data_IF_381772212002
#
_entry.id   IF_381772212002
#
_cell.length_a   1.000
_cell.length_b   1.000
_cell.length_c   1.000
_cell.angle_alpha   90.00
_cell.angle_beta   90.00
_cell.angle_gamma   90.00
#
_symmetry.space_group_name_H-M   'P 1'
#
loop_
_entity.id
_entity.type
_entity.pdbx_description
1 polymer ?
#
# COMPACT_ATOMS: atom_id res chain seq x y z
N UNK A 1 4.46 -2.22 16.52
CA UNK A 1 3.43 -3.05 15.93
C UNK A 1 2.77 -1.75 15.30
N UNK A 2 2.58 -0.56 16.58
CA UNK A 2 1.41 0.59 16.04
C UNK A 2 2.57 1.06 14.74
N UNK A 3 3.48 1.54 14.62
CA UNK A 3 4.02 1.94 13.63
C UNK A 3 3.21 1.65 12.39
N UNK A 4 3.89 -0.03 12.37
CA UNK A 4 3.60 -0.59 10.89
C UNK A 4 2.05 -0.10 10.70
N UNK A 5 1.26 -0.69 11.55
CA UNK A 5 -0.06 -0.33 11.09
C UNK A 5 -0.48 1.15 10.98
N UNK A 6 -0.40 2.38 11.10
CA UNK A 6 0.05 3.67 10.82
C UNK A 6 0.39 3.61 9.12
N UNK A 7 1.66 2.72 9.05
CA UNK A 7 1.94 3.15 7.66
C UNK A 7 1.31 2.30 6.66
N UNK A 8 0.58 1.19 7.30
CA UNK A 8 -0.43 0.79 6.33
C UNK A 8 -2.00 1.46 6.02
N UNK A 9 -2.09 1.99 7.11
CA UNK A 9 -3.52 2.72 6.99
C UNK A 9 -3.22 4.16 5.76
N UNK A 10 -2.09 5.08 6.23
CA UNK A 10 -1.57 5.94 4.94
C UNK A 10 -1.31 5.27 3.70
N UNK A 11 -1.03 4.17 3.74
CA UNK A 11 -0.55 3.79 1.75
C UNK A 11 -1.89 3.40 1.27
N UNK A 12 -2.59 3.09 2.26
CA UNK A 12 -4.17 2.57 1.43
C UNK A 12 -4.93 4.00 1.70
N UNK A 13 -5.10 4.75 2.37
CA UNK A 13 -5.52 6.12 2.20
C UNK A 13 -4.97 6.67 1.07
N UNK A 14 -3.73 7.06 0.65
CA UNK A 14 -3.45 7.42 -0.46
C UNK A 14 -3.30 6.93 -1.92
N UNK A 15 -3.64 5.49 -1.68
CA UNK A 15 -3.88 4.41 -2.86
C UNK A 15 -5.41 5.02 -3.00
N UNK A 16 -6.44 5.21 -2.30
CA UNK A 16 -7.64 5.73 -2.35
C UNK A 16 -7.37 6.65 -3.11
N UNK A 17 -7.11 7.82 -2.60
CA UNK A 17 -6.86 9.05 -2.80
C UNK A 17 -6.57 9.47 -3.99
N UNK A 18 -5.54 8.82 -4.90
CA UNK A 18 -5.02 8.95 -5.95
C UNK A 18 -5.85 7.80 -7.25
N UNK A 19 -6.47 6.89 -6.71
CA UNK A 19 -7.71 6.22 -7.53
C UNK A 19 -9.10 6.47 -7.77
N UNK A 20 -8.91 7.81 -6.31
CA UNK A 20 -10.24 8.84 -7.12
C UNK A 20 -9.82 9.92 -8.17
N UNK A 21 -8.27 10.20 -8.11
CA UNK A 21 -7.99 11.58 -9.10
C UNK A 21 -8.39 10.39 -10.21
N UNK A 22 -7.69 8.96 -10.54
CA UNK A 22 -7.54 8.63 -11.82
C UNK A 22 -8.66 8.71 -11.96
N UNK A 23 -10.25 8.42 -11.72
CA UNK A 23 -11.85 8.12 -11.97
C UNK A 23 -12.48 9.58 -12.92
N UNK A 24 -11.45 10.37 -11.94
CA UNK A 24 -11.98 11.70 -12.35
C UNK A 24 -11.48 11.92 -14.04
N UNK A 25 -10.00 11.37 -13.98
CA UNK A 25 -9.78 12.25 -15.22
C UNK A 25 -10.46 11.27 -15.99
N UNK A 26 -10.56 10.22 -15.49
CA UNK A 26 -11.21 9.07 -16.48
C UNK A 26 -12.91 9.41 -16.88
N UNK A 27 -13.27 10.03 -16.33
CA UNK A 27 -14.86 10.47 -16.11
C UNK A 27 -14.38 11.70 -17.51
N UNK A 28 -13.80 12.66 -17.75
CA UNK A 28 -13.72 13.80 -18.20
C UNK A 28 -13.06 13.42 -19.86
N UNK A 29 -11.99 12.29 -19.76
CA UNK A 29 -11.82 11.41 -20.57
C UNK A 29 -13.14 10.88 -21.11
N UNK A 30 -14.09 10.02 -20.95
CA UNK A 30 -15.05 9.38 -21.38
C UNK A 30 -16.04 10.14 -21.77
N UNK A 31 -16.45 11.92 -20.95
CA UNK A 31 -17.40 12.88 -21.46
C UNK A 31 -16.83 13.39 -23.15
N UNK A 32 -15.46 13.36 -23.05
CA UNK A 32 -14.65 14.05 -24.38
C UNK A 32 -15.10 12.87 -25.53
N UNK A 33 -14.91 11.68 -25.22
CA UNK A 33 -14.82 10.51 -26.03
C UNK A 33 -16.59 10.32 -26.77
N UNK A 34 -17.33 10.48 -25.64
CA UNK A 34 -18.94 10.45 -25.98
C UNK A 34 -19.16 11.52 -27.10
N UNK A 35 -18.75 12.54 -26.78
CA UNK A 35 -18.65 13.76 -27.02
C UNK A 35 -18.45 14.11 -29.05
N UNK A 36 -17.28 12.99 -28.80
CA UNK A 36 -16.42 12.92 -30.08
C UNK A 36 -17.51 11.56 -30.97
N UNK A 37 -17.99 10.95 -30.61
CA UNK A 37 -18.69 10.07 -31.38
C UNK A 37 -20.29 10.32 -31.64
N UNK A 38 -20.65 11.26 -30.98
CA UNK A 38 -21.97 12.02 -30.80
C UNK A 38 -21.80 13.05 -32.24
N UNK A 39 -20.81 13.82 -32.24
CA UNK A 39 -20.46 14.42 -33.84
C UNK A 39 -20.47 13.65 -34.66
N UNK A 40 -19.64 12.62 -34.68
CA UNK A 40 -19.25 11.66 -35.39
C UNK A 40 -20.62 11.56 -35.88
N UNK A 41 -21.57 10.81 -35.28
CA UNK A 41 -23.14 10.41 -35.61
C UNK A 41 -23.83 11.29 -36.39
N UNK A 42 -23.85 12.67 -35.99
CA UNK A 42 -24.45 13.89 -36.87
C UNK A 42 -23.85 14.05 -37.94
N UNK A 43 -22.11 13.54 -38.24
CA UNK A 43 -21.98 13.90 -39.26
C UNK A 43 -21.81 12.96 -40.23
N UNK A 44 -22.25 12.06 -39.88
CA UNK A 44 -22.40 10.35 -40.87
C UNK A 44 -24.05 10.11 -40.85
N UNK A 45 -25.37 10.80 -40.01
CA UNK A 45 -26.24 11.16 -40.88
C UNK A 45 -26.44 12.02 -41.58
N UNK A 46 -25.78 13.42 -41.72
CA UNK A 46 -25.87 13.89 -43.02
C UNK A 46 -25.16 13.07 -44.13
N UNK A 47 -24.09 12.85 -43.95
CA UNK A 47 -23.80 11.83 -45.16
C UNK A 47 -24.74 10.91 -45.75
N UNK A 48 -25.38 10.21 -45.12
CA UNK A 48 -26.33 9.16 -45.66
C UNK A 48 -27.66 9.82 -46.04
N UNK A 49 -28.02 10.74 -45.75
CA UNK A 49 -29.19 11.94 -46.29
C UNK A 49 -28.31 12.32 -47.74
N UNK A 50 -26.96 12.75 -47.94
CA UNK A 50 -26.47 13.35 -49.10
C UNK A 50 -26.03 11.74 -49.93
N UNK A 51 -26.45 10.58 -49.86
CA UNK A 51 -26.47 9.22 -50.52
C UNK A 51 -24.87 9.17 -50.45
N UNK A 52 -23.75 9.41 -49.34
CA UNK A 52 -22.14 9.12 -49.31
C UNK A 52 -22.06 8.00 -48.33
N UNK A 53 -22.92 7.73 -47.48
CA UNK A 53 -22.68 6.73 -46.71
C UNK A 53 -23.55 6.00 -46.43
N UNK A 54 -23.58 4.77 -45.96
CA UNK A 54 -24.36 3.26 -46.05
C UNK A 54 -25.14 3.62 -44.06
N UNK A 55 -26.41 3.16 -44.62
CA UNK A 55 -27.56 3.33 -43.35
C UNK A 55 -26.47 2.27 -41.92
N UNK A 56 -25.17 1.35 -42.61
CA UNK A 56 -24.63 0.25 -41.75
C UNK A 56 -23.75 1.30 -41.24
N UNK A 57 -23.01 2.41 -42.09
CA UNK A 57 -21.83 3.16 -41.22
C UNK A 57 -22.73 3.58 -39.83
N UNK A 58 -24.37 4.57 -39.82
CA UNK A 58 -24.58 4.88 -39.20
C UNK A 58 -25.14 4.09 -38.13
N UNK A 59 -25.30 2.75 -37.94
CA UNK A 59 -25.73 1.95 -37.13
C UNK A 59 -24.47 1.50 -36.30
N UNK A 60 -23.26 1.40 -36.80
CA UNK A 60 -22.26 1.13 -36.74
C UNK A 60 -22.01 2.27 -35.65
N UNK A 61 -21.78 3.50 -36.00
CA UNK A 61 -21.34 4.52 -34.88
C UNK A 61 -22.33 4.73 -33.89
N UNK A 62 -23.70 4.35 -34.03
CA UNK A 62 -24.80 4.67 -32.49
C UNK A 62 -24.67 3.16 -31.69
N UNK A 63 -24.24 1.93 -31.98
CA UNK A 63 -23.50 1.16 -31.31
C UNK A 63 -22.37 1.50 -30.74
N UNK A 64 -21.60 2.42 -31.06
CA UNK A 64 -20.43 2.77 -30.32
C UNK A 64 -20.62 4.10 -29.63
N UNK A 65 -21.63 5.16 -29.56
CA UNK A 65 -22.12 6.09 -28.93
C UNK A 65 -22.85 5.12 -27.15
N UNK A 66 -23.93 4.33 -27.84
CA UNK A 66 -24.00 3.50 -26.61
C UNK A 66 -23.28 2.71 -25.92
N UNK A 67 -22.30 2.31 -26.02
CA UNK A 67 -20.96 1.85 -25.68
C UNK A 67 -20.69 2.88 -24.56
N UNK A 68 -20.42 4.06 -25.58
CA UNK A 68 -19.66 5.22 -24.42
C UNK A 68 -20.33 5.41 -23.34
N UNK A 69 -21.67 5.83 -23.97
CA UNK A 69 -22.95 6.04 -22.75
C UNK A 69 -22.68 5.05 -21.35
N UNK A 70 -23.04 3.64 -21.79
CA UNK A 70 -22.47 2.69 -20.69
C UNK A 70 -21.15 3.28 -20.11
N UNK A 71 -19.87 2.98 -21.16
CA UNK A 71 -18.81 3.37 -20.25
C UNK A 71 -18.62 4.28 -18.93
N UNK A 72 -19.15 5.85 -19.23
CA UNK A 72 -19.39 6.96 -19.02
C UNK A 72 -20.63 6.51 -17.42
N UNK A 73 -21.33 5.90 -17.94
CA UNK A 73 -22.02 5.40 -16.23
C UNK A 73 -21.13 4.65 -15.05
N UNK A 74 -20.26 3.50 -15.80
CA UNK A 74 -19.39 2.58 -14.91
C UNK A 74 -18.62 3.74 -14.49
N UNK A 75 -18.03 4.40 -14.98
CA UNK A 75 -17.23 5.44 -14.46
C UNK A 75 -17.51 6.17 -12.94
N UNK A 76 -18.53 7.11 -13.45
CA UNK A 76 -19.29 7.26 -12.59
C UNK A 76 -19.89 6.93 -11.28
N UNK A 77 -20.14 5.68 -11.69
CA UNK A 77 -20.65 4.50 -10.56
C UNK A 77 -19.62 4.27 -9.90
N UNK A 78 -18.41 4.12 -10.53
CA UNK A 78 -16.96 3.91 -10.08
C UNK A 78 -16.51 4.91 -9.03
N UNK A 79 -16.39 6.33 -9.59
CA UNK A 79 -16.22 7.47 -8.90
C UNK A 79 -16.90 7.71 -7.60
N UNK A 80 -18.44 7.10 -7.64
CA UNK A 80 -18.93 7.51 -6.30
C UNK A 80 -18.56 6.63 -5.16
N UNK A 81 -18.25 5.16 -5.34
CA UNK A 81 -17.43 4.44 -4.76
C UNK A 81 -16.32 4.85 -3.71
N UNK A 82 -15.51 5.07 -5.26
CA UNK A 82 -14.17 4.96 -4.83
C UNK A 82 -14.02 6.58 -3.79
N UNK A 83 -14.88 7.92 -3.97
CA UNK A 83 -14.90 8.57 -2.93
C UNK A 83 -15.76 8.20 -1.63
N UNK A 84 -16.70 7.09 -1.22
CA UNK A 84 -17.05 6.24 -0.15
C UNK A 84 -15.86 5.61 0.58
N UNK A 85 -15.27 4.47 -0.40
CA UNK A 85 -14.15 4.76 0.11
C UNK A 85 -13.11 5.14 0.93
N UNK A 86 -12.53 6.10 0.33
CA UNK A 86 -11.88 7.47 1.26
C UNK A 86 -12.68 7.90 1.83
N UNK A 87 -13.59 8.46 2.04
CA UNK A 87 -14.69 8.82 3.20
C UNK A 87 -14.23 7.79 4.66
N UNK A 88 -14.48 6.72 4.47
CA UNK A 88 -14.35 5.46 5.22
C UNK A 88 -13.42 5.41 5.48
N UNK A 89 -11.99 5.30 4.86
CA UNK A 89 -10.52 5.69 5.35
C UNK A 89 -10.30 6.69 6.37
N UNK A 90 -10.86 8.14 6.01
CA UNK A 90 -10.64 9.08 6.69
C UNK A 90 -11.62 9.16 7.79
N UNK A 91 -12.49 8.68 8.15
CA UNK A 91 -13.74 8.39 9.10
C UNK A 91 -14.35 9.44 9.19
N UNK A 92 -14.69 9.84 7.77
CA UNK A 92 -15.97 11.09 7.11
C UNK A 92 -17.37 10.08 7.20
N UNK A 93 -18.02 11.11 6.98
CA UNK A 93 -20.01 10.08 6.85
C UNK A 93 -19.35 10.08 5.10
N UNK A 94 -20.23 8.63 4.66
CA UNK A 94 -19.90 8.05 3.44
C UNK A 94 -20.70 8.81 2.16
N UNK A 95 -21.56 10.10 2.48
CA UNK A 95 -22.12 10.98 1.89
C UNK A 95 -21.81 12.00 1.48
N UNK A 96 -20.61 12.16 2.36
CA UNK A 96 -20.01 13.57 2.46
C UNK A 96 -19.38 13.90 1.34
N UNK A 97 -19.99 15.20 0.32
CA UNK A 97 -19.02 15.45 -0.49
C UNK A 97 -18.12 16.40 -0.83
N UNK A 98 -17.01 15.08 -1.20
CA UNK A 98 -15.68 15.90 -0.82
C UNK A 98 -14.91 16.02 -2.04
N UNK A 99 -14.08 17.07 -2.13
CA UNK A 99 -13.70 17.33 -3.71
C UNK A 99 -11.94 17.62 -3.27
N UNK A 100 -11.36 16.81 -4.07
CA UNK A 100 -9.97 16.86 -3.81
C UNK A 100 -9.05 17.62 -4.37
N UNK A 101 -7.76 18.20 -3.86
CA UNK A 101 -7.01 19.05 -4.20
C UNK A 101 -6.52 19.00 -5.95
N UNK A 102 -6.22 17.77 -6.18
CA UNK A 102 -5.45 17.61 -7.45
C UNK A 102 -6.47 17.02 -8.29
N UNK A 103 -7.98 16.96 -8.18
CA UNK A 103 -8.65 16.89 -9.23
C UNK A 103 -9.06 17.21 -10.64
N UNK A 104 -8.14 18.66 -10.39
CA UNK A 104 -8.18 19.76 -11.82
C UNK A 104 -6.61 19.72 -12.12
N UNK A 105 -5.77 18.62 -12.00
CA UNK A 105 -4.69 18.59 -12.40
C UNK A 105 -4.38 17.98 -13.59
N UNK A 106 -3.66 18.28 -14.66
CA UNK A 106 -3.84 17.52 -15.81
C UNK A 106 -2.35 16.49 -16.29
N UNK A 107 -1.54 16.83 -15.62
CA UNK A 107 -0.51 16.49 -15.69
C UNK A 107 0.56 16.89 -14.13
N UNK A 108 0.83 14.82 -14.07
CA UNK A 108 1.32 14.58 -12.54
C UNK A 108 2.91 14.70 -12.85
N UNK A 109 3.52 15.55 -12.50
CA UNK A 109 5.57 15.71 -12.72
C UNK A 109 5.74 14.65 -12.50
N UNK A 110 6.96 14.22 -13.09
CA UNK A 110 7.70 13.24 -12.88
C UNK A 110 8.65 13.29 -12.28
N UNK A 111 8.92 12.86 -11.56
CA UNK A 111 10.18 12.57 -10.48
C UNK A 111 11.34 12.69 -11.57
N UNK A 112 12.38 13.64 -11.21
CA UNK A 112 13.31 13.61 -12.69
C UNK A 112 14.52 12.80 -11.99
N UNK A 113 14.75 12.48 -10.70
CA UNK A 113 15.95 12.15 -10.41
C UNK A 113 15.43 10.40 -10.23
N UNK A 114 16.75 9.73 -10.57
CA UNK A 114 16.65 8.19 -9.97
C UNK A 114 17.12 7.90 -8.52
N UNK A 115 15.78 6.78 -8.31
CA UNK A 115 15.90 6.88 -6.49
C UNK A 115 17.38 6.62 -6.33
N UNK A 116 17.93 7.42 -5.57
CA UNK A 116 19.26 6.95 -5.06
C UNK A 116 18.77 6.67 -3.43
N UNK A 117 18.71 5.49 -2.85
CA UNK A 117 18.32 4.98 -1.93
C UNK A 117 19.74 4.65 -0.99
N UNK A 118 19.71 5.07 0.14
CA UNK A 118 20.79 3.86 0.69
C UNK A 118 19.59 2.88 1.74
N UNK A 119 20.02 1.03 1.54
CA UNK A 119 19.63 0.38 2.16
C UNK A 119 19.62 0.67 4.17
N UNK A 120 20.51 1.49 4.55
CA UNK A 120 20.76 1.87 5.69
C UNK A 120 19.72 2.22 6.21
N UNK A 121 19.03 3.27 5.52
CA UNK A 121 17.98 4.21 6.16
C UNK A 121 16.68 2.90 6.25
N UNK A 122 16.90 2.08 5.57
CA UNK A 122 15.76 0.68 4.93
C UNK A 122 15.79 0.05 6.79
N UNK A 123 16.51 0.12 6.97
CA UNK A 123 16.82 -1.01 8.20
C UNK A 123 16.90 0.05 9.33
N UNK A 124 17.25 1.05 9.68
CA UNK A 124 17.23 2.01 10.88
C UNK A 124 15.51 2.45 11.24
N UNK A 125 15.11 3.01 9.73
CA UNK A 125 13.54 3.15 10.20
C UNK A 125 12.30 2.17 10.11
N UNK A 126 12.42 1.26 9.65
CA UNK A 126 11.51 0.02 9.92
C UNK A 126 11.45 -1.00 10.96
N UNK A 127 9.99 -0.45 11.48
CA UNK A 127 9.80 -1.40 12.78
C UNK A 127 9.88 -2.47 12.82
N UNK A 128 9.81 -3.32 11.50
CA UNK A 128 9.90 -4.62 11.61
C UNK A 128 11.66 -5.10 12.24
N UNK A 129 12.57 -4.93 11.64
CA UNK A 129 13.72 -4.53 11.66
C UNK A 129 13.92 -4.52 13.44
N UNK A 130 13.63 -3.16 14.05
CA UNK A 130 13.80 -2.64 15.34
C UNK A 130 13.23 -3.90 16.38
N UNK A 131 12.00 -4.69 15.83
CA UNK A 131 11.59 -5.60 16.64
C UNK A 131 12.29 -6.55 17.20
N UNK A 132 12.64 -7.27 15.64
CA UNK A 132 13.39 -8.38 15.21
C UNK A 132 14.93 -8.37 16.32
N UNK A 133 15.49 -6.85 16.01
CA UNK A 133 17.17 -6.54 16.94
C UNK A 133 16.33 -7.32 18.48
N UNK A 134 15.31 -6.35 18.83
CA UNK A 134 14.93 -6.75 20.68
C UNK A 134 14.87 -7.76 20.61
N UNK A 135 14.26 -9.32 20.02
CA UNK A 135 13.72 -9.96 20.34
C UNK A 135 15.36 -11.11 20.10
N UNK A 136 16.66 -10.52 19.49
CA UNK A 136 17.42 -11.67 19.07
C UNK A 136 18.30 -10.75 20.22
N UNK A 137 17.93 -9.72 21.15
CA UNK A 137 18.87 -9.56 22.61
C UNK A 137 18.23 -9.96 23.38
N UNK A 138 16.65 -10.25 23.52
CA UNK A 138 15.75 -10.99 24.42
C UNK A 138 16.13 -12.56 24.88
N UNK A 139 16.35 -13.45 23.37
CA UNK A 139 17.10 -14.81 23.26
C UNK A 139 18.30 -14.58 23.82
N UNK A 140 19.32 -13.63 23.70
CA UNK A 140 20.22 -13.89 24.14
C UNK A 140 20.68 -13.91 25.94
N UNK A 141 19.58 -12.80 26.29
CA UNK A 141 19.90 -12.42 27.57
C UNK A 141 18.89 -14.12 28.43
N UNK A 142 17.92 -14.72 27.79
CA UNK A 142 16.95 -16.19 27.35
C UNK A 142 18.48 -17.07 28.70
N UNK A 143 19.03 -17.08 27.35
CA UNK A 143 20.38 -17.75 27.88
C UNK A 143 21.16 -17.81 28.86
N UNK A 144 21.17 -16.52 29.15
CA UNK A 144 21.96 -15.84 30.63
C UNK A 144 21.39 -16.44 31.56
N UNK A 145 19.79 -16.39 31.78
CA UNK A 145 18.62 -16.56 32.92
C UNK A 145 18.49 -18.13 32.90
N UNK A 146 18.82 -19.26 32.04
CA UNK A 146 18.74 -20.64 31.91
C UNK A 146 20.06 -21.08 32.37
N UNK A 147 20.90 -20.30 32.22
CA UNK A 147 22.55 -20.33 32.81
C UNK A 147 22.37 -19.93 34.61
N UNK A 148 21.87 -18.96 34.94
CA UNK A 148 21.35 -18.44 35.97
C UNK A 148 20.60 -19.28 36.83
N UNK A 149 20.05 -20.19 36.54
CA UNK A 149 18.85 -21.26 36.88
C UNK A 149 19.71 -22.41 37.60
N UNK A 150 20.94 -22.78 37.06
CA UNK A 150 21.79 -23.53 37.51
C UNK A 150 22.71 -23.30 38.26
N UNK A 151 23.10 -21.74 38.74
CA UNK A 151 24.13 -21.40 39.78
C UNK A 151 23.30 -21.03 40.98
N UNK A 152 23.98 -21.07 42.07
CA UNK A 152 23.77 -20.70 43.22
C UNK A 152 23.07 -19.33 43.68
N UNK A 153 21.28 -19.31 43.91
CA UNK A 153 20.74 -18.57 44.28
C UNK A 153 20.60 -18.15 45.74
N UNK A 154 20.64 -16.65 45.80
CA UNK A 154 20.48 -16.18 47.48
C UNK A 154 19.46 -15.26 47.48
N UNK A 155 18.24 -15.32 48.55
CA UNK A 155 17.48 -14.47 48.30
C UNK A 155 17.04 -13.76 49.50
N UNK A 156 16.81 -13.29 49.68
CA UNK A 156 16.64 -12.26 51.33
C UNK A 156 14.59 -12.01 51.23
N UNK A 157 14.20 -12.69 51.93
CA UNK A 157 12.67 -12.88 52.43
C UNK A 157 12.52 -12.11 53.40
N UNK A 158 11.45 -11.13 53.65
CA UNK A 158 10.69 -10.72 54.80
C UNK A 158 9.60 -10.74 55.02
N UNK A 159 8.43 -10.81 55.64
CA UNK A 159 7.06 -11.00 56.26
C UNK A 159 7.11 -10.14 57.33
N UNK A 160 5.94 -10.09 57.78
CA UNK A 160 5.14 -9.33 58.26
C UNK A 160 3.37 -9.96 58.26
N UNK A 161 3.38 -10.39 59.53
CA UNK A 161 2.23 -10.88 59.78
C UNK A 161 1.09 -10.92 60.71
N UNK A 162 0.08 -10.59 61.08
CA UNK A 162 -1.05 -10.10 61.78
C UNK A 162 -1.59 -11.29 62.38
N UNK A 163 -1.96 -11.73 63.48
CA UNK A 163 -2.65 -13.28 63.63
C UNK A 163 -3.39 -13.14 64.63
N UNK A 164 -4.98 -13.65 64.93
CA UNK A 164 -5.18 -13.61 65.74
C UNK A 164 -6.23 -15.26 66.40
N UNK A 165 -5.79 -15.99 67.01
CA UNK A 165 -4.67 -16.16 68.53
C UNK A 165 -3.41 -15.99 68.16
N UNK A 166 -2.79 -15.13 68.63
CA UNK A 166 -1.15 -15.06 68.77
C UNK A 166 -0.54 -16.24 67.92
N UNK A 167 0.09 -16.18 67.10
CA UNK A 167 1.02 -17.75 66.55
C UNK A 167 1.58 -18.30 67.87
N UNK A 168 2.45 -17.07 69.19
CA UNK A 168 3.57 -17.82 69.82
C UNK A 168 2.55 -17.88 71.34
N UNK A 169 1.20 -17.61 71.41
CA UNK A 169 0.30 -17.59 72.48
C UNK A 169 -0.76 -17.90 71.97
N UNK A 170 -1.40 -19.39 71.59
CA UNK A 170 -2.52 -20.17 71.23
C UNK A 170 -3.26 -19.22 72.22
N UNK A 171 -3.47 -18.68 73.32
CA UNK A 171 -4.16 -18.79 74.84
C UNK A 171 -4.90 -17.38 74.74
N UNK A 172 -4.22 -16.60 74.12
CA UNK A 172 -4.38 -14.59 73.78
C UNK A 172 -5.19 -14.68 72.52
N UNK A 173 -6.44 -13.97 72.72
CA UNK A 173 -7.48 -14.17 71.93
C UNK A 173 -7.07 -12.43 71.19
N UNK A 174 -5.76 -12.13 70.87
CA UNK A 174 -5.58 -10.59 70.50
C UNK A 174 -5.03 -10.62 68.99
N UNK A 175 -5.00 -9.71 68.31
CA UNK A 175 -4.52 -9.63 67.17
C UNK A 175 -2.82 -9.24 67.13
N UNK A 176 -1.99 -9.75 67.16
CA UNK A 176 -0.55 -9.56 67.08
C UNK A 176 0.16 -9.67 65.83
N UNK A 177 0.89 -8.48 65.77
CA UNK A 177 2.14 -8.59 64.47
C UNK A 177 3.62 -9.37 65.08
N UNK A 178 3.67 -9.64 63.86
CA UNK A 178 4.75 -10.72 63.82
C UNK A 178 5.36 -10.57 62.61
N UNK A 179 7.14 -10.30 62.64
CA UNK A 179 8.17 -9.99 61.25
C UNK A 179 9.33 -10.75 61.65
N UNK A 180 9.30 -11.17 60.24
CA UNK A 180 10.28 -11.99 60.28
C UNK A 180 11.45 -11.55 59.13
N UNK A 181 12.97 -12.18 59.20
CA UNK A 181 13.58 -11.73 58.32
C UNK A 181 14.67 -12.77 58.05
N UNK A 182 14.99 -13.45 56.86
CA UNK A 182 15.68 -14.34 56.61
C UNK A 182 16.47 -14.28 55.10
N UNK A 183 17.68 -14.66 55.35
CA UNK A 183 18.42 -15.39 54.25
C UNK A 183 18.40 -16.59 53.73
N UNK A 184 17.77 -16.57 52.57
CA UNK A 184 17.26 -18.33 51.58
C UNK A 184 18.76 -18.40 50.89
N UNK A 185 19.85 -19.66 51.09
CA UNK A 185 20.29 -19.90 50.03
C UNK A 185 20.10 -20.90 49.48
N UNK A 186 20.23 -21.28 48.11
CA UNK A 186 19.83 -22.47 47.05
C UNK A 186 20.64 -23.02 46.48
N UNK A 187 21.51 -23.79 46.68
CA UNK A 187 22.97 -24.28 45.65
C UNK A 187 22.59 -25.78 45.08
N UNK A 188 22.19 -25.55 44.04
CA UNK A 188 22.26 -27.14 42.96
C UNK A 188 23.03 -27.89 43.25
N UNK A 189 23.14 -28.97 43.64
CA UNK A 189 24.44 -29.67 43.72
C UNK A 189 24.09 -31.03 42.29
N UNK A 190 23.15 -31.50 41.65
CA UNK A 190 23.10 -32.49 40.79
C UNK A 190 22.08 -32.51 40.38
N UNK A 191 21.90 -32.25 38.69
CA UNK A 191 21.10 -32.54 37.86
C UNK A 191 21.47 -33.08 36.69
N UNK A 192 22.03 -34.20 36.71
CA UNK A 192 22.06 -35.13 35.10
C UNK A 192 22.68 -34.29 34.18
N UNK A 193 23.19 -32.89 33.93
CA UNK A 193 23.94 -32.26 33.04
C UNK A 193 22.41 -31.50 32.24
N UNK A 194 21.50 -31.53 33.11
CA UNK A 194 20.59 -30.83 32.38
C UNK A 194 20.58 -29.66 32.22
N UNK A 195 21.22 -28.80 32.92
CA UNK A 195 22.26 -27.18 32.60
C UNK A 195 22.80 -27.26 31.31
N UNK A 196 23.49 -28.30 30.83
CA UNK A 196 23.97 -28.19 29.90
C UNK A 196 22.71 -28.44 28.77
N UNK A 197 22.39 -29.56 28.40
CA UNK A 197 21.34 -29.49 27.61
C UNK A 197 20.31 -28.18 27.48
N UNK A 198 19.59 -27.91 28.69
CA UNK A 198 19.12 -26.48 28.29
C UNK A 198 19.75 -25.74 28.01
N UNK A 199 20.90 -24.91 28.18
CA UNK A 199 21.95 -23.67 27.99
C UNK A 199 21.93 -23.93 26.27
N UNK A 200 22.11 -25.16 25.95
CA UNK A 200 22.52 -25.24 24.57
C UNK A 200 21.34 -25.35 23.42
N UNK A 201 19.71 -25.90 24.17
CA UNK A 201 18.56 -25.46 24.07
C UNK A 201 18.00 -23.81 23.39
N UNK A 202 18.43 -23.46 24.47
CA UNK A 202 18.46 -21.82 24.37
C UNK A 202 19.46 -21.10 23.29
N UNK A 203 20.62 -21.36 23.29
CA UNK A 203 21.53 -21.37 22.77
C UNK A 203 21.47 -21.03 20.96
N UNK A 204 20.52 -22.39 21.14
CA UNK A 204 19.72 -22.98 19.55
C UNK A 204 18.52 -21.94 19.14
N UNK A 205 17.70 -21.26 20.03
CA UNK A 205 16.74 -20.38 20.15
C UNK A 205 17.22 -19.35 19.38
N UNK A 206 18.25 -18.57 20.10
CA UNK A 206 19.25 -17.34 20.35
C UNK A 206 19.76 -17.28 18.55
N UNK A 207 20.13 -18.67 18.22
CA UNK A 207 20.71 -18.98 16.71
C UNK A 207 19.47 -18.29 15.57
N UNK A 208 18.21 -18.87 15.59
CA UNK A 208 16.80 -18.92 15.45
C UNK A 208 16.27 -18.14 14.95
N UNK A 209 16.65 -16.25 16.32
CA UNK A 209 16.07 -15.47 16.55
C UNK A 209 17.36 -14.43 15.35
N UNK A 210 18.32 -15.02 15.69
CA UNK A 210 19.68 -14.18 14.56
C UNK A 210 19.25 -14.44 12.81
N UNK A 211 18.83 -15.78 12.41
CA UNK A 211 18.84 -15.89 11.15
C UNK A 211 17.45 -15.20 10.90
N UNK A 212 16.38 -15.04 12.14
CA UNK A 212 15.15 -14.45 11.36
C UNK A 212 15.37 -13.36 11.22
N UNK A 213 16.76 -12.27 12.12
CA UNK A 213 16.60 -11.26 11.57
C UNK A 213 17.11 -10.47 10.46
N UNK A 214 18.65 -11.97 9.63
CA UNK A 214 19.19 -11.79 8.89
C UNK A 214 18.57 -12.13 7.40
N UNK A 215 17.19 -12.62 7.93
CA UNK A 215 16.45 -13.37 6.46
C UNK A 215 15.43 -12.02 6.42
N UNK A 216 15.47 -11.92 7.51
CA UNK A 216 14.53 -10.50 7.30
C UNK A 216 15.08 -9.14 6.64
N UNK A 217 16.07 -9.14 6.98
CA UNK A 217 17.21 -7.61 6.22
C UNK A 217 17.32 -8.46 4.87
N UNK A 218 17.46 -9.10 4.18
CA UNK A 218 17.72 -9.62 2.77
C UNK A 218 16.17 -9.67 2.02
N UNK A 219 14.87 -10.07 2.88
CA UNK A 219 13.88 -9.77 2.42
C UNK A 219 13.48 -8.12 2.16
N UNK A 220 13.97 -7.00 3.48
CA UNK A 220 13.77 -5.81 2.75
C UNK A 220 14.47 -5.45 1.91
N UNK A 221 15.99 -5.29 1.68
CA UNK A 221 16.63 -5.62 0.48
C UNK A 221 15.92 -5.52 -0.85
N UNK A 222 15.70 -6.71 -0.66
CA UNK A 222 14.89 -7.35 -1.79
C UNK A 222 13.77 -6.57 -2.27
N UNK A 223 12.97 -6.34 -1.25
CA UNK A 223 11.92 -5.13 -1.81
C UNK A 223 12.02 -4.09 -2.22
N UNK A 224 13.19 -2.91 -1.45
CA UNK A 224 13.42 -1.60 -1.99
C UNK A 224 13.69 -2.09 -3.06
N UNK A 225 14.76 -2.68 -3.38
CA UNK A 225 14.91 -3.08 -4.97
C UNK A 225 13.99 -3.20 -6.18
N UNK A 226 12.84 -3.95 -5.59
CA UNK A 226 11.96 -4.50 -6.80
C UNK A 226 11.26 -3.05 -6.26
N UNK A 227 11.07 -2.02 -5.63
CA UNK A 227 10.01 -0.68 -5.27
C UNK A 227 10.88 0.10 -6.19
N UNK A 228 12.22 0.16 -6.45
CA UNK A 228 12.89 1.11 -7.26
C UNK A 228 13.25 0.39 -8.75
N UNK A 229 12.92 -0.75 -8.86
CA UNK A 229 12.66 -0.97 -10.62
C UNK A 229 11.76 -0.56 -10.53
N UNK A 230 10.03 -0.88 -9.71
CA UNK A 230 8.93 -0.02 -10.39
C UNK A 230 8.99 1.27 -10.89
N UNK A 231 9.46 2.29 -9.41
CA UNK A 231 9.28 3.71 -9.68
C UNK A 231 9.65 3.90 -11.28
N UNK A 232 11.15 3.16 -11.45
CA UNK A 232 11.86 3.33 -12.73
C UNK A 232 11.04 3.12 -14.11
N UNK A 233 10.39 1.04 -13.78
CA UNK A 233 9.27 1.05 -15.11
C UNK A 233 8.25 1.74 -15.38
N UNK A 234 7.55 2.50 -14.20
CA UNK A 234 7.01 3.35 -13.94
C UNK A 234 6.70 4.73 -14.94
N UNK A 235 8.07 5.70 -14.74
CA UNK A 235 8.57 6.67 -14.95
C UNK A 235 8.71 6.65 -17.05
N UNK A 236 9.34 5.23 -17.04
CA UNK A 236 9.41 4.82 -18.75
C UNK A 236 7.92 4.25 -19.06
N UNK A 237 6.94 3.89 -18.60
CA UNK A 237 5.82 3.80 -18.82
C UNK A 237 5.18 4.88 -19.15
N UNK A 238 5.00 6.26 -18.44
CA UNK A 238 4.75 7.14 -18.35
C UNK A 238 5.24 7.86 -20.09
N UNK A 239 6.45 7.65 -20.26
CA UNK A 239 7.19 8.60 -21.09
C UNK A 239 7.08 8.11 -22.36
N UNK A 240 6.95 6.60 -22.36
CA UNK A 240 6.15 6.25 -23.55
C UNK A 240 4.85 6.26 -24.08
N UNK A 241 3.80 6.21 -23.36
CA UNK A 241 2.60 6.37 -23.15
C UNK A 241 1.64 7.86 -23.40
N UNK A 242 2.33 9.08 -23.05
CA UNK A 242 2.59 10.78 -23.31
C UNK A 242 2.69 10.40 -24.69
N UNK A 243 4.01 9.94 -25.13
CA UNK A 243 3.91 9.46 -26.74
C UNK A 243 2.94 9.06 -27.82
N UNK A 244 2.47 7.65 -26.70
CA UNK A 244 1.75 7.69 -28.23
C UNK A 244 0.10 8.18 -27.97
N UNK A 245 0.14 8.95 -26.72
CA UNK A 245 -1.24 9.87 -26.90
C UNK A 245 -0.85 10.56 -27.95
N UNK A 246 0.09 11.24 -27.79
CA UNK A 246 0.60 12.53 -28.85
C UNK A 246 0.21 11.63 -30.72
N UNK A 247 0.50 10.94 -30.55
CA UNK A 247 0.43 10.09 -32.09
C UNK A 247 -0.99 9.65 -32.27
N UNK A 248 -1.65 9.05 -31.04
CA UNK A 248 -3.44 8.58 -31.39
C UNK A 248 -3.78 10.47 -31.49
N UNK A 249 -3.39 11.33 -31.17
CA UNK A 249 -4.35 12.19 -31.12
C UNK A 249 -4.18 12.88 -32.72
N UNK A 250 -2.80 12.81 -33.31
CA UNK A 250 -2.74 13.21 -34.72
C UNK A 250 -2.98 12.30 -35.28
N UNK A 251 -3.45 10.76 -35.29
CA UNK A 251 -4.13 10.27 -36.03
C UNK A 251 -6.14 10.62 -36.00
N UNK A 252 -6.05 10.52 -34.85
CA UNK A 252 -7.60 11.18 -34.74
C UNK A 252 -7.88 12.32 -35.67
N UNK A 253 -6.80 13.33 -35.74
CA UNK A 253 -6.97 14.25 -36.37
C UNK A 253 -6.72 14.10 -37.85
N UNK A 254 -5.94 13.37 -38.22
CA UNK A 254 -5.51 12.74 -40.00
C UNK A 254 -7.56 12.14 -40.30
N UNK A 255 -7.75 11.12 -39.90
CA UNK A 255 -8.61 10.70 -39.87
C UNK A 255 -9.99 11.16 -39.68
N UNK A 256 -9.95 11.89 -39.16
CA UNK A 256 -11.20 13.15 -38.88
C UNK A 256 -11.93 14.15 -40.18
N UNK A 257 -10.08 14.87 -40.60
CA UNK A 257 -9.97 15.44 -41.58
C UNK A 257 -10.23 14.74 -42.75
N UNK A 258 -9.94 13.56 -43.03
CA UNK A 258 -9.85 12.87 -44.64
C UNK A 258 -11.04 12.20 -44.20
N UNK A 259 -11.78 11.81 -43.32
CA UNK A 259 -13.27 11.78 -43.12
C UNK A 259 -14.64 12.95 -43.88
N UNK A 260 -13.89 14.02 -43.57
CA UNK A 260 -14.62 15.34 -43.97
C UNK A 260 -14.46 15.58 -45.34
N UNK A 261 -13.27 15.78 -46.26
CA UNK A 261 -12.81 15.00 -47.49
C UNK A 261 -13.62 13.87 -48.54
N UNK A 262 -14.07 13.00 -47.49
CA UNK A 262 -14.79 11.99 -48.22
C UNK A 262 -13.82 10.95 -48.33
N UNK A 263 -12.45 10.73 -48.32
CA UNK A 263 -11.19 9.83 -48.46
C UNK A 263 -11.10 8.68 -47.69
N UNK A 264 -11.40 9.00 -46.19
CA UNK A 264 -11.70 8.37 -45.08
C UNK A 264 -12.88 7.69 -44.76
N UNK A 265 -13.06 5.62 -44.55
CA UNK A 265 -14.38 5.57 -44.44
C UNK A 265 -14.55 5.81 -43.05
N UNK A 266 -15.38 5.73 -42.85
CA UNK A 266 -15.97 5.93 -41.43
C UNK A 266 -15.28 5.18 -40.43
N UNK A 267 -15.25 3.49 -40.74
CA UNK A 267 -14.91 2.47 -39.46
C UNK A 267 -13.42 2.98 -39.02
N UNK A 268 -12.43 3.95 -40.33
CA UNK A 268 -11.41 4.49 -39.79
C UNK A 268 -11.11 5.41 -38.86
N UNK A 269 -12.55 6.22 -38.77
CA UNK A 269 -12.95 7.17 -37.82
C UNK A 269 -12.82 6.50 -36.69
N UNK A 270 -13.77 5.81 -36.35
CA UNK A 270 -14.05 4.72 -34.90
C UNK A 270 -12.90 3.86 -35.04
N UNK A 271 -11.75 3.55 -35.37
CA UNK A 271 -10.76 2.98 -35.21
C UNK A 271 -9.92 3.92 -34.46
N UNK A 272 -9.61 4.81 -35.16
CA UNK A 272 -8.61 6.17 -34.55
C UNK A 272 -9.65 7.06 -33.24
N UNK A 273 -10.65 6.95 -32.67
CA UNK A 273 -11.27 7.18 -31.71
C UNK A 273 -10.73 6.50 -30.42
N UNK A 274 -11.22 5.16 -31.14
CA UNK A 274 -10.70 4.09 -30.27
C UNK A 274 -9.29 3.93 -29.62
N UNK A 275 -8.41 4.25 -30.58
CA UNK A 275 -7.42 4.31 -30.27
C UNK A 275 -6.56 5.48 -28.98
N UNK A 276 -7.45 6.55 -29.65
CA UNK A 276 -6.92 7.95 -28.89
C UNK A 276 -8.00 7.79 -27.33
N UNK A 277 -9.13 7.11 -27.53
CA UNK A 277 -9.75 6.63 -25.96
C UNK A 277 -8.43 5.85 -25.30
N UNK A 278 -7.56 4.95 -25.50
CA UNK A 278 -7.03 3.96 -25.30
C UNK A 278 -5.88 4.22 -24.68
N UNK A 279 -5.20 5.10 -25.64
CA UNK A 279 -3.96 5.86 -25.50
C UNK A 279 -3.92 7.17 -24.27
N UNK A 280 -5.12 7.65 -23.99
CA UNK A 280 -5.08 8.54 -23.08
C UNK A 280 -5.60 8.14 -21.27
N UNK A 281 -6.40 6.87 -21.75
CA UNK A 281 -6.53 6.07 -20.64
C UNK A 281 -5.13 5.79 -19.99
N UNK A 282 -4.09 5.16 -20.92
CA UNK A 282 -2.69 4.81 -20.59
C UNK A 282 -2.13 5.68 -19.80
N UNK A 283 -2.42 6.72 -20.28
CA UNK A 283 -1.49 8.31 -20.14
C UNK A 283 -2.36 8.14 -18.41
N UNK A 284 -2.93 8.44 -18.22
CA UNK A 284 -3.76 8.84 -16.84
C UNK A 284 -3.59 7.23 -16.06
N UNK A 285 -3.42 5.87 -16.40
CA UNK A 285 -3.14 5.27 -15.86
C UNK A 285 -1.64 4.52 -15.50
N UNK A 286 -0.68 5.52 -16.28
CA UNK A 286 0.97 5.78 -16.18
C UNK A 286 1.23 6.49 -14.80
N UNK A 287 0.33 8.43 -15.10
CA UNK A 287 0.65 8.89 -14.13
C UNK A 287 0.37 8.70 -12.96
N UNK A 288 -0.51 7.85 -12.50
CA UNK A 288 -0.85 7.17 -11.38
C UNK A 288 -0.03 5.87 -10.60
N UNK A 289 0.37 5.28 -11.42
CA UNK A 289 1.25 4.15 -11.37
C UNK A 289 2.57 4.60 -11.04
N UNK A 290 2.91 6.48 -11.55
CA UNK A 290 4.02 6.91 -11.12
C UNK A 290 3.92 7.30 -9.25
N UNK A 291 2.78 7.69 -9.05
CA UNK A 291 2.53 8.04 -8.18
C UNK A 291 2.34 7.29 -6.95
N UNK A 292 1.83 5.98 -7.14
CA UNK A 292 2.08 4.92 -6.31
C UNK A 292 3.29 3.88 -6.14
N UNK A 293 3.85 3.83 -7.25
CA UNK A 293 5.18 3.61 -6.84
C UNK A 293 6.34 4.22 -5.68
N UNK A 294 5.84 5.76 -6.20
CA UNK A 294 6.44 6.35 -4.85
C UNK A 294 6.30 6.04 -3.77
N UNK A 295 5.33 6.26 -3.13
CA UNK A 295 4.77 5.90 -2.23
C UNK A 295 4.90 4.52 -1.80
N UNK A 296 4.76 3.38 -2.72
CA UNK A 296 5.28 2.24 -2.27
C UNK A 296 6.62 1.92 -1.72
N UNK A 297 7.59 2.61 -2.31
CA UNK A 297 9.11 3.00 -2.07
C UNK A 297 9.32 3.74 -0.93
N UNK A 298 8.49 4.46 -0.53
CA UNK A 298 8.68 5.54 0.49
C UNK A 298 8.50 4.61 1.68
N UNK A 299 7.23 3.85 1.49
CA UNK A 299 6.84 2.62 2.71
C UNK A 299 8.38 1.66 2.47
N UNK A 300 8.63 1.25 1.64
CA UNK A 300 9.62 0.04 1.83
C UNK A 300 11.10 0.24 2.52
N UNK A 301 11.33 1.60 2.26
CA UNK A 301 12.16 2.67 3.15
C UNK A 301 11.84 3.12 4.43
N UNK A 302 10.72 2.47 5.18
CA UNK A 302 10.27 3.14 5.77
C UNK A 302 9.99 4.69 6.17
N UNK A 303 9.81 5.09 5.31
CA UNK A 303 10.10 6.58 5.55
C UNK A 303 8.61 7.43 5.36
N UNK A 304 7.51 6.64 5.38
CA UNK A 304 6.21 6.84 4.80
C UNK A 304 5.78 7.76 6.68
N UNK A 305 5.69 8.79 6.46
CA UNK A 305 4.71 9.60 7.48
C UNK A 305 3.36 10.17 7.43
#
# INVERSE_FOLDING_TARGET
>A
QHHGGMQEVIMSTDQAYWQVISLVNKKKLAEGYLKLLQQLDGDVEKMINEGVATKADGLSVRVKVNEAEMTLTKVEDGLSLARMLLCQLCGIDLSSPITLADENMEDIPLLTTDPHFDLSTAYENRPEIRSLELATQIYKQKVNVTRAEHLPSIALMGNYMVTNPSVFNSFENKFKGMWNVGVMVQIPIWHWGEGIYKTRAAKAEARIAQYQLQDAREKIELQVNQAAFKVKEAGKKLVMSSKNMEKAEENLRYATLGFKEGVIATSNVLEAQTAWLSAHSEKIDAQIDVKLTEIYLKKSLGTLK
#
